data_IF_025859247278
#
_entry.id   IF_025859247278
#
_cell.length_a   1.000
_cell.length_b   1.000
_cell.length_c   1.000
_cell.angle_alpha   90.00
_cell.angle_beta   90.00
_cell.angle_gamma   90.00
#
_symmetry.space_group_name_H-M   'P 1'
#
loop_
_entity.id
_entity.type
_entity.pdbx_description
1 polymer ?
#
# COMPACT_ATOMS: atom_id res chain seq x y z
N UNK A 1 -27.47 3.27 -10.91
CA UNK A 1 -26.91 3.61 -9.89
C UNK A 1 -26.40 2.28 -9.64
N UNK A 2 -25.62 1.89 -8.99
CA UNK A 2 -24.34 0.65 -8.45
C UNK A 2 -25.09 1.24 -6.49
N UNK A 3 -25.26 0.01 -6.20
CA UNK A 3 -25.88 0.41 -4.64
C UNK A 3 -24.14 0.98 -4.31
N UNK A 4 -24.46 1.91 -2.86
CA UNK A 4 -23.35 2.10 -2.02
C UNK A 4 -22.42 1.01 -1.25
N UNK A 5 -20.97 0.78 -1.32
CA UNK A 5 -20.63 -0.37 -1.23
C UNK A 5 -20.59 -0.03 0.42
N UNK A 6 -20.90 0.90 1.02
CA UNK A 6 -21.33 1.54 2.91
C UNK A 6 -22.16 1.32 3.14
N UNK A 7 -22.07 0.25 3.91
CA UNK A 7 -23.51 -0.48 5.09
C UNK A 7 -23.61 0.79 6.02
N UNK A 8 -23.02 1.64 6.48
CA UNK A 8 -23.37 2.59 7.71
C UNK A 8 -23.71 4.10 7.12
N UNK A 9 -23.65 4.93 8.10
CA UNK A 9 -23.56 6.41 7.96
C UNK A 9 -22.13 6.49 8.05
N UNK A 10 -21.23 7.25 6.92
CA UNK A 10 -20.08 7.61 6.26
C UNK A 10 -19.69 9.11 6.53
N UNK A 11 -20.42 9.84 7.79
CA UNK A 11 -19.84 11.14 7.99
C UNK A 11 -18.66 10.92 8.62
N UNK A 12 -18.08 10.16 9.63
CA UNK A 12 -17.51 9.61 10.22
C UNK A 12 -15.62 9.51 9.68
N UNK A 13 -16.00 8.41 8.56
CA UNK A 13 -15.25 8.61 7.53
C UNK A 13 -15.05 9.04 6.92
N UNK A 14 -15.86 10.39 6.13
CA UNK A 14 -15.38 11.10 5.23
C UNK A 14 -14.92 12.33 6.43
N UNK A 15 -14.85 12.40 7.11
CA UNK A 15 -13.95 13.50 8.71
C UNK A 15 -12.49 12.51 8.13
N UNK A 16 -12.06 11.35 8.49
CA UNK A 16 -11.18 10.91 8.95
C UNK A 16 -10.37 10.99 7.17
N UNK A 17 -10.80 11.16 6.05
CA UNK A 17 -10.32 11.06 4.86
C UNK A 17 -9.82 12.69 4.46
N UNK A 18 -10.70 13.64 5.31
CA UNK A 18 -10.76 14.95 5.38
C UNK A 18 -9.08 15.11 5.77
N UNK A 19 -9.07 14.48 7.01
CA UNK A 19 -8.22 15.09 8.09
C UNK A 19 -6.26 14.12 7.31
N UNK A 20 -7.01 12.75 6.36
CA UNK A 20 -5.87 11.86 5.46
C UNK A 20 -5.31 12.78 4.33
N UNK A 21 -6.53 13.67 4.04
CA UNK A 21 -6.04 14.75 2.23
C UNK A 21 -5.13 15.71 3.03
N UNK A 22 -5.33 16.15 4.09
CA UNK A 22 -4.09 16.96 4.48
C UNK A 22 -2.76 17.05 4.71
N UNK A 23 -2.00 15.66 4.73
CA UNK A 23 -1.01 15.05 4.76
C UNK A 23 -0.11 14.83 3.41
N UNK A 24 1.30 15.35 4.23
CA UNK A 24 2.48 14.88 3.21
C UNK A 24 2.40 13.46 3.11
N UNK A 25 3.38 13.41 1.88
CA UNK A 25 3.87 11.59 1.78
C UNK A 25 4.39 10.96 2.49
N UNK A 26 5.40 11.75 3.21
CA UNK A 26 6.35 11.19 4.61
C UNK A 26 4.92 11.22 5.50
N UNK A 27 4.09 11.78 5.88
CA UNK A 27 3.58 11.49 6.93
C UNK A 27 2.20 10.26 6.84
N UNK A 28 1.78 10.39 5.68
CA UNK A 28 1.33 9.42 4.74
C UNK A 28 1.97 8.29 5.57
N UNK A 29 3.12 7.86 4.68
CA UNK A 29 4.61 6.91 5.05
C UNK A 29 4.60 6.28 6.42
N UNK A 30 4.56 7.74 7.34
CA UNK A 30 4.93 7.05 8.33
C UNK A 30 3.57 6.69 9.44
N UNK A 31 2.58 6.74 8.90
CA UNK A 31 1.37 6.27 9.32
C UNK A 31 0.75 4.78 8.74
N UNK A 32 1.63 4.70 7.71
CA UNK A 32 1.81 3.36 7.02
C UNK A 32 2.63 2.47 8.04
N UNK A 33 3.64 2.88 8.09
CA UNK A 33 4.51 2.28 9.10
C UNK A 33 3.45 1.57 10.57
N UNK A 34 3.49 3.02 11.11
CA UNK A 34 2.60 2.87 12.73
C UNK A 34 1.44 1.89 12.33
N UNK A 35 0.99 1.99 11.45
CA UNK A 35 0.17 0.19 11.27
C UNK A 35 0.71 -1.24 10.82
N UNK A 36 1.63 -0.83 10.49
CA UNK A 36 2.39 -2.42 10.22
C UNK A 36 2.79 -3.15 11.63
N UNK A 37 2.72 -4.56 11.96
CA UNK A 37 3.03 -5.02 13.04
C UNK A 37 4.42 -4.72 13.56
N UNK A 38 4.88 -4.66 15.01
CA UNK A 38 6.17 -4.76 15.26
C UNK A 38 6.58 -3.29 15.35
N UNK A 39 5.88 -2.52 14.75
CA UNK A 39 6.14 -1.14 14.93
C UNK A 39 5.24 -0.61 16.32
N UNK A 40 4.37 -1.07 17.15
CA UNK A 40 3.51 -0.41 17.63
C UNK A 40 3.86 0.60 19.17
N UNK A 41 4.94 0.52 19.17
CA UNK A 41 6.05 1.17 20.48
C UNK A 41 7.32 2.06 20.07
N UNK A 42 7.05 2.18 18.54
CA UNK A 42 8.17 2.92 18.05
C UNK A 42 7.78 4.42 18.41
N UNK A 43 8.87 5.62 18.48
CA UNK A 43 8.63 6.79 18.50
C UNK A 43 8.18 7.37 17.04
N UNK A 44 7.60 8.02 17.38
CA UNK A 44 7.12 9.22 15.29
C UNK A 44 8.14 9.93 15.31
N UNK A 45 9.11 10.18 15.85
CA UNK A 45 10.41 10.64 15.23
C UNK A 45 11.28 10.19 14.36
N UNK A 46 11.06 8.27 14.77
CA UNK A 46 11.75 7.26 14.33
C UNK A 46 10.60 7.15 12.70
N UNK A 47 9.89 6.70 12.90
CA UNK A 47 8.88 6.37 11.18
C UNK A 47 9.14 7.47 10.76
N UNK A 48 8.82 9.01 11.57
CA UNK A 48 8.88 10.23 10.51
C UNK A 48 10.35 9.94 9.49
N UNK A 49 11.25 9.56 10.06
CA UNK A 49 12.86 9.56 9.33
C UNK A 49 12.93 8.02 8.59
N UNK A 50 12.74 7.38 8.97
CA UNK A 50 12.44 6.01 7.88
C UNK A 50 11.25 6.55 6.51
N UNK A 51 9.86 6.94 7.10
CA UNK A 51 9.05 7.75 6.21
C UNK A 51 9.84 8.50 4.83
N UNK A 52 10.46 9.38 5.51
CA UNK A 52 10.75 9.95 4.66
C UNK A 52 12.39 9.67 3.72
N UNK A 53 12.96 8.56 4.16
CA UNK A 53 14.27 8.14 3.64
C UNK A 53 13.49 6.90 2.79
N UNK A 54 12.36 6.14 2.98
CA UNK A 54 11.49 5.18 2.02
C UNK A 54 10.87 6.33 0.78
N UNK A 55 10.52 7.44 1.17
CA UNK A 55 10.02 8.25 0.06
C UNK A 55 11.21 8.47 -1.46
N UNK A 56 12.60 8.88 -0.51
CA UNK A 56 13.67 9.54 -1.55
C UNK A 56 14.14 8.28 -2.01
N UNK A 57 14.24 7.09 -1.24
CA UNK A 57 14.57 5.62 -2.37
C UNK A 57 13.25 5.69 -3.47
N UNK A 58 12.22 5.91 -3.16
CA UNK A 58 11.38 5.13 -3.97
C UNK A 58 11.46 6.96 -5.08
N UNK A 59 11.81 7.66 -5.11
CA UNK A 59 11.93 8.86 -6.12
C UNK A 59 12.73 7.86 -7.18
N UNK A 60 13.80 7.94 -6.46
CA UNK A 60 15.44 7.56 -7.10
C UNK A 60 14.83 6.00 -7.89
N UNK A 61 14.30 5.18 -7.23
CA UNK A 61 14.15 3.82 -8.06
C UNK A 61 12.92 4.13 -8.99
N UNK A 62 11.85 5.10 -9.23
CA UNK A 62 11.09 5.13 -10.09
C UNK A 62 12.29 6.06 -11.33
N UNK A 63 13.14 6.32 -11.38
CA UNK A 63 13.83 6.89 -12.74
C UNK A 63 14.21 5.67 -13.24
N UNK A 64 14.25 4.75 -12.39
CA UNK A 64 14.95 3.39 -13.21
C UNK A 64 14.52 2.39 -14.13
N UNK A 65 15.02 1.97 -14.86
CA UNK A 65 14.21 1.49 -16.24
C UNK A 65 13.17 0.45 -15.81
N UNK A 66 12.07 0.75 -16.86
CA UNK A 66 10.59 -0.02 -16.31
C UNK A 66 10.75 -1.59 -16.47
N UNK A 67 10.06 -2.42 -15.67
CA UNK A 67 10.53 -3.59 -15.42
C UNK A 67 9.41 -4.15 -15.90
N UNK A 68 8.26 -3.48 -16.75
CA UNK A 68 6.95 -3.91 -17.55
C UNK A 68 6.97 -4.62 -18.65
N UNK A 69 8.23 -4.65 -19.08
CA UNK A 69 8.21 -5.66 -20.61
C UNK A 69 8.09 -7.01 -20.16
N UNK A 70 6.90 -7.86 -20.58
CA UNK A 70 6.49 -8.76 -21.10
C UNK A 70 5.64 -9.11 -19.47
N UNK A 71 4.91 -8.44 -19.29
CA UNK A 71 3.84 -8.51 -17.69
C UNK A 71 2.78 -8.37 -18.08
N UNK A 72 1.84 -9.43 -18.14
CA UNK A 72 0.76 -9.33 -18.33
C UNK A 72 -0.36 -8.90 -17.27
N UNK A 73 -1.12 -7.90 -17.52
CA UNK A 73 -2.43 -7.64 -16.83
C UNK A 73 -3.84 -8.17 -17.24
N UNK A 74 -4.48 -8.59 -16.07
CA UNK A 74 -6.18 -9.13 -15.85
C UNK A 74 -6.60 -8.81 -14.87
N UNK A 75 -7.71 -8.46 -15.09
CA UNK A 75 -8.41 -8.31 -14.18
C UNK A 75 -9.64 -9.15 -13.28
N UNK A 76 -9.77 -9.60 -12.20
CA UNK A 76 -10.55 -10.31 -11.66
C UNK A 76 -11.04 -10.29 -10.21
N UNK A 77 -12.24 -10.86 -9.62
CA UNK A 77 -12.56 -10.44 -7.99
C UNK A 77 -11.71 -11.24 -7.38
N UNK A 78 -12.12 -10.87 -5.84
CA UNK A 78 -11.97 -11.32 -4.18
C UNK A 78 -10.56 -10.36 -4.13
N UNK A 79 -10.33 -9.08 -4.47
CA UNK A 79 -9.78 -8.46 -3.33
C UNK A 79 -10.50 -7.70 -1.91
N UNK A 80 -11.59 -8.13 -1.81
CA UNK A 80 -12.17 -7.52 -0.54
C UNK A 80 -12.50 -8.59 0.13
N UNK A 81 -11.42 -8.63 1.41
CA UNK A 81 -11.71 -10.03 2.24
C UNK A 81 -11.84 -9.51 3.92
N UNK A 82 -12.06 -10.59 4.73
CA UNK A 82 -12.26 -10.27 6.06
C UNK A 82 -11.24 -9.87 6.58
N UNK A 83 -11.68 -8.26 6.52
CA UNK A 83 -10.22 -7.96 7.60
C UNK A 83 -8.91 -7.08 6.68
N UNK A 84 -9.06 -7.67 5.31
CA UNK A 84 -7.98 -7.13 3.88
C UNK A 84 -8.68 -6.58 2.62
N UNK A 85 -7.85 -5.49 2.29
CA UNK A 85 -8.17 -5.00 1.17
C UNK A 85 -7.05 -4.91 -0.14
N UNK A 86 -7.10 -6.07 -1.20
CA UNK A 86 -6.09 -5.81 -1.51
C UNK A 86 -6.24 -5.61 -3.37
N UNK A 87 -6.02 -4.23 -3.84
CA UNK A 87 -6.18 -3.65 -5.40
C UNK A 87 -5.41 -4.79 -6.58
N UNK A 88 -4.10 -5.40 -6.13
CA UNK A 88 -3.54 -6.06 -6.84
C UNK A 88 -2.67 -7.12 -6.48
N UNK A 89 -2.29 -7.80 -7.30
CA UNK A 89 -0.88 -9.09 -6.88
C UNK A 89 -0.20 -9.49 -7.87
N UNK A 90 0.87 -9.57 -7.91
CA UNK A 90 2.14 -9.94 -8.84
C UNK A 90 2.19 -11.73 -8.48
N UNK A 91 1.65 -12.26 -9.81
CA UNK A 91 1.83 -13.76 -9.76
C UNK A 91 3.35 -14.15 -10.34
N UNK A 92 4.33 -14.69 -9.85
CA UNK A 92 5.80 -14.33 -9.84
C UNK A 92 5.72 -15.69 -11.42
N UNK A 93 4.94 -17.12 -11.37
CA UNK A 93 5.03 -17.79 -11.99
C UNK A 93 4.80 -17.70 -13.53
N UNK A 94 3.69 -16.84 -13.70
CA UNK A 94 2.42 -16.29 -14.95
C UNK A 94 3.64 -14.56 -15.45
N UNK A 95 3.78 -14.30 -14.82
CA UNK A 95 4.51 -13.03 -14.80
C UNK A 95 3.34 -12.18 -15.01
N UNK A 96 2.55 -12.00 -14.08
CA UNK A 96 1.15 -11.46 -14.22
C UNK A 96 0.81 -10.51 -13.19
N UNK A 97 0.33 -9.75 -13.66
CA UNK A 97 -0.36 -8.37 -12.19
C UNK A 97 -1.90 -8.73 -12.25
N UNK A 98 -2.56 -9.01 -11.31
CA UNK A 98 -4.36 -9.14 -11.44
C UNK A 98 -4.79 -7.94 -10.48
N UNK A 99 -5.58 -7.00 -11.37
CA UNK A 99 -6.02 -6.29 -10.47
C UNK A 99 -7.27 -7.06 -9.76
N UNK A 100 -7.47 -6.61 -8.97
CA UNK A 100 -9.13 -7.36 -8.28
C UNK A 100 -10.22 -5.85 -8.25
N UNK A 101 -10.96 -6.18 -9.32
CA UNK A 101 -11.96 -5.38 -10.08
C UNK A 101 -13.16 -4.95 -8.63
N UNK A 102 -13.63 -5.84 -8.05
CA UNK A 102 -13.68 -5.09 -6.45
C UNK A 102 -13.90 -4.38 -5.36
N UNK A 103 -12.55 -4.71 -5.41
CA UNK A 103 -11.54 -3.49 -4.33
C UNK A 103 -11.30 -2.35 -5.30
N UNK A 104 -11.38 -2.13 -6.90
CA UNK A 104 -11.20 -1.15 -7.06
C UNK A 104 -12.28 -0.40 -7.78
N UNK A 105 -13.83 -1.18 -7.51
CA UNK A 105 -14.51 -0.33 -6.85
C UNK A 105 -14.98 -0.15 -5.71
N UNK A 106 -14.39 -0.53 -4.81
CA UNK A 106 -14.71 -0.20 -3.47
C UNK A 106 -13.53 1.25 -3.22
N UNK A 107 -12.27 1.25 -3.72
CA UNK A 107 -11.48 2.68 -3.91
C UNK A 107 -12.75 3.74 -4.78
N UNK A 108 -13.03 3.60 -6.08
CA UNK A 108 -13.84 4.82 -6.41
C UNK A 108 -14.89 4.79 -5.55
N UNK A 109 -15.67 4.15 -5.14
CA UNK A 109 -16.74 4.61 -4.07
C UNK A 109 -16.20 5.42 -2.83
N UNK A 110 -14.57 5.15 -2.74
CA UNK A 110 -13.82 5.74 -1.69
C UNK A 110 -13.65 7.26 -1.85
N UNK A 111 -13.36 7.20 -3.08
CA UNK A 111 -12.66 8.29 -4.15
C UNK A 111 -13.65 9.44 -4.10
N UNK A 112 -15.28 9.12 -4.71
CA UNK A 112 -16.12 9.66 -4.51
C UNK A 112 -17.34 10.13 -3.29
N UNK A 113 -16.96 9.33 -2.36
CA UNK A 113 -17.13 9.83 -0.84
C UNK A 113 -16.16 11.02 -0.50
N UNK A 114 -14.71 10.70 -0.57
CA UNK A 114 -13.36 11.86 -0.56
C UNK A 114 -13.78 13.15 -0.76
N UNK A 115 -14.44 13.28 -2.23
CA UNK A 115 -14.20 14.71 -3.11
C UNK A 115 -12.45 14.22 -3.42
N UNK A 116 -12.38 13.02 -3.93
CA UNK A 116 -10.67 13.17 -4.35
C UNK A 116 -10.86 12.60 -5.89
N UNK A 117 -11.48 12.60 -6.39
CA UNK A 117 -11.56 12.45 -8.26
C UNK A 117 -10.74 12.77 -8.94
N UNK A 118 -10.72 14.40 -8.56
CA UNK A 118 -9.19 15.55 -9.52
C UNK A 118 -7.67 14.13 -9.25
N UNK A 119 -7.96 13.67 -8.05
CA UNK A 119 -6.33 13.26 -8.09
C UNK A 119 -6.34 11.87 -8.06
N UNK A 120 -7.22 11.29 -8.04
CA UNK A 120 -7.64 9.78 -8.24
C UNK A 120 -8.37 9.39 -9.69
N UNK A 121 -7.86 9.57 -10.52
CA UNK A 121 -9.11 8.93 -11.83
C UNK A 121 -8.77 7.82 -12.25
N UNK A 122 -9.88 7.25 -12.62
CA UNK A 122 -9.89 5.31 -12.08
C UNK A 122 -8.90 4.97 -13.46
N UNK A 123 -8.04 5.14 -14.61
CA UNK A 123 -7.23 4.49 -15.05
C UNK A 123 -6.08 4.98 -14.67
N UNK A 124 -6.19 5.88 -13.66
CA UNK A 124 -4.98 6.16 -13.00
C UNK A 124 -4.35 5.20 -11.81
N UNK A 125 -5.21 5.38 -10.92
CA UNK A 125 -5.30 4.28 -9.93
C UNK A 125 -5.09 2.93 -10.37
N UNK A 126 -5.14 2.28 -11.53
CA UNK A 126 -5.50 1.33 -12.03
C UNK A 126 -3.93 0.75 -12.33
N UNK A 127 -3.30 2.12 -13.30
CA UNK A 127 -2.44 2.37 -12.97
C UNK A 127 -0.89 2.07 -12.04
N UNK A 128 -1.56 3.09 -11.31
CA UNK A 128 -0.94 2.38 -9.87
C UNK A 128 -0.86 1.41 -9.14
N UNK A 129 -2.08 0.85 -9.37
CA UNK A 129 -1.97 -0.28 -8.71
C UNK A 129 -0.68 -1.33 -9.17
N UNK A 130 -0.84 -1.34 -10.73
CA UNK A 130 0.09 -2.23 -11.36
C UNK A 130 1.97 -1.56 -11.14
N UNK A 131 1.57 -0.65 -10.95
CA UNK A 131 3.14 -0.12 -11.02
C UNK A 131 3.88 -0.21 -9.37
N UNK A 132 3.19 -0.46 -8.42
CA UNK A 132 3.07 -0.85 -6.93
C UNK A 132 3.80 -2.37 -7.16
N UNK A 133 2.91 -3.16 -7.77
CA UNK A 133 3.23 -4.73 -7.56
C UNK A 133 5.01 -4.55 -8.57
N UNK A 134 4.77 -3.51 -9.48
CA UNK A 134 6.28 -3.90 -10.68
C UNK A 134 7.62 -3.03 -9.56
N UNK A 135 6.95 -2.11 -8.46
CA UNK A 135 7.86 -1.97 -7.50
C UNK A 135 8.37 -2.77 -6.94
N UNK A 136 7.54 -3.49 -5.97
CA UNK A 136 8.11 -5.06 -5.61
C UNK A 136 8.65 -5.50 -6.38
N UNK A 137 9.08 -5.61 -7.64
CA UNK A 137 10.09 -6.50 -8.12
C UNK A 137 11.19 -5.52 -8.36
N UNK A 138 11.04 -4.65 -8.77
CA UNK A 138 12.53 -3.68 -8.63
C UNK A 138 13.06 -3.11 -6.98
N UNK A 139 12.43 -3.61 -6.06
CA UNK A 139 13.19 -3.36 -4.80
C UNK A 139 13.49 -4.78 -4.25
N UNK A 140 14.28 -5.43 -5.36
CA UNK A 140 14.82 -6.56 -5.25
C UNK A 140 16.81 -6.68 -5.37
N UNK A 141 16.94 -7.81 -4.45
CA UNK A 141 18.64 -7.03 -5.10
C UNK A 141 19.74 -6.03 -4.06
N UNK A 142 20.48 -5.17 -5.40
CA UNK A 142 20.66 -4.28 -4.66
C UNK A 142 20.25 -3.40 -4.25
N UNK A 143 18.87 -3.07 -4.90
CA UNK A 143 17.98 -1.74 -3.94
C UNK A 143 17.48 -2.25 -2.98
N UNK A 144 17.14 -3.39 -2.46
CA UNK A 144 16.35 -3.73 -1.16
C UNK A 144 17.76 -4.05 -0.39
N UNK A 145 19.09 -3.69 -0.51
CA UNK A 145 20.49 -3.45 0.50
C UNK A 145 20.51 -2.07 0.44
N UNK A 146 20.51 -1.66 -0.10
CA UNK A 146 20.24 -0.07 -0.58
C UNK A 146 19.59 0.47 -0.07
N UNK A 147 18.22 0.10 0.55
CA UNK A 147 17.68 0.55 1.36
C UNK A 147 17.60 0.56 2.95
N UNK A 148 17.97 -0.67 2.77
CA UNK A 148 18.03 -1.31 4.46
C UNK A 148 19.65 -0.55 5.21
N UNK A 149 20.39 -0.09 4.01
CA UNK A 149 21.47 0.60 3.99
C UNK A 149 20.92 2.04 4.69
N UNK A 150 20.22 3.03 4.19
CA UNK A 150 19.52 3.99 4.31
C UNK A 150 19.05 4.16 5.30
N UNK A 151 17.87 3.21 5.45
CA UNK A 151 17.34 3.33 6.94
C UNK A 151 17.55 3.12 8.25
N UNK A 152 19.01 2.72 7.93
CA UNK A 152 20.21 2.49 9.41
C UNK A 152 19.72 1.56 10.94
N UNK A 153 18.60 1.27 10.30
CA UNK A 153 17.83 -0.05 11.61
C UNK A 153 19.00 -0.60 11.98
N UNK A 154 19.15 -0.48 13.55
CA UNK A 154 20.36 -0.92 13.66
C UNK A 154 19.70 -2.08 15.13
N UNK A 155 20.26 -3.11 14.62
CA UNK A 155 19.48 -4.46 15.19
C UNK A 155 20.20 -4.84 16.50
N UNK A 156 21.77 -4.90 16.23
CA UNK A 156 22.68 -5.73 17.21
C UNK A 156 24.37 -4.70 16.41
N UNK A 157 25.26 -4.23 17.26
CA UNK A 157 26.49 -3.83 17.37
C UNK A 157 27.72 -4.63 18.31
N UNK A 158 28.45 -4.91 17.74
CA UNK A 158 29.53 -5.22 18.68
C UNK A 158 31.17 -4.57 18.08
N UNK A 159 31.66 -3.56 18.72
CA UNK A 159 32.96 -2.96 18.12
C UNK A 159 32.30 -2.30 16.66
N UNK A 160 33.50 -2.74 15.52
CA UNK A 160 33.01 -1.97 14.19
C UNK A 160 32.06 -2.96 13.24
N UNK A 161 31.51 -3.64 13.75
CA UNK A 161 30.63 -4.68 13.34
C UNK A 161 29.29 -3.97 13.44
N UNK A 162 28.76 -3.94 12.47
CA UNK A 162 27.25 -3.23 13.00
C UNK A 162 26.28 -4.29 11.98
N UNK A 163 25.12 -4.57 12.93
CA UNK A 163 23.71 -5.51 12.17
C UNK A 163 22.89 -5.03 12.04
N UNK A 164 22.45 -4.36 10.82
CA UNK A 164 21.05 -4.01 9.95
C UNK A 164 20.11 -4.61 9.91
N UNK A 165 19.01 -3.96 10.41
CA UNK A 165 17.69 -4.79 10.47
C UNK A 165 16.80 -4.69 9.05
N UNK A 166 16.03 -5.30 8.67
CA UNK A 166 14.34 -5.03 7.77
C UNK A 166 13.84 -4.05 8.50
N UNK A 167 12.93 -2.86 7.86
CA UNK A 167 11.97 -2.45 8.62
C UNK A 167 10.59 -2.45 7.69
N UNK A 168 10.20 -3.45 8.48
CA UNK A 168 8.80 -3.90 7.77
C UNK A 168 7.88 -2.51 7.66
N UNK A 169 7.22 -2.97 6.26
CA UNK A 169 6.42 -1.89 5.60
C UNK A 169 7.43 -0.45 4.65
N UNK A 170 9.08 -0.38 5.11
CA UNK A 170 9.50 0.60 4.63
C UNK A 170 9.20 0.72 3.02
N UNK A 171 9.35 -0.85 2.31
CA UNK A 171 9.03 -1.31 0.98
C UNK A 171 7.96 -1.16 0.46
N UNK A 172 6.71 -0.76 1.13
CA UNK A 172 5.50 -0.79 0.78
C UNK A 172 5.42 0.68 0.14
N UNK A 173 6.23 1.64 0.97
CA UNK A 173 6.35 3.16 1.32
C UNK A 173 7.30 3.05 0.13
N UNK A 174 8.21 2.66 -0.14
CA UNK A 174 9.19 2.90 -1.65
C UNK A 174 7.91 2.10 -2.55
N UNK A 175 7.00 1.06 -2.43
CA UNK A 175 6.06 1.27 -3.63
C UNK A 175 5.00 1.97 -4.25
N UNK A 176 4.56 2.80 -3.16
CA UNK A 176 3.70 3.63 -3.36
C UNK A 176 4.46 5.02 -3.81
N UNK A 177 5.60 5.27 -3.63
CA UNK A 177 6.17 6.29 -4.12
C UNK A 177 6.47 6.01 -5.60
N UNK A 178 7.02 5.02 -6.02
CA UNK A 178 7.18 4.47 -7.58
C UNK A 178 6.18 4.31 -8.17
N UNK A 179 4.51 3.67 -7.75
CA UNK A 179 3.81 3.90 -8.29
C UNK A 179 2.81 5.43 -8.61
N UNK A 180 3.25 6.33 -7.36
CA UNK A 180 3.05 7.96 -7.84
C UNK A 180 3.48 8.20 -8.80
N UNK A 181 4.75 8.24 -8.67
CA UNK A 181 5.97 8.94 -9.92
C UNK A 181 5.40 8.55 -10.95
N UNK A 182 4.90 7.16 -11.32
CA UNK A 182 5.00 6.09 -12.72
C UNK A 182 3.33 6.43 -13.18
N UNK A 183 2.32 6.48 -12.35
CA UNK A 183 1.19 6.52 -12.60
C UNK A 183 0.58 8.07 -13.50
N UNK A 184 1.07 9.02 -12.43
CA UNK A 184 0.85 10.59 -12.88
C UNK A 184 -0.86 10.37 -11.91
N UNK A 185 -0.76 10.04 -11.07
CA UNK A 185 -1.73 10.38 -10.35
C UNK A 185 -1.60 11.91 -9.24
N UNK A 186 -2.92 12.48 -9.15
CA UNK A 186 -2.30 13.75 -8.29
C UNK A 186 -2.34 13.73 -7.12
N UNK A 187 -2.20 12.70 -6.28
CA UNK A 187 -1.69 12.77 -4.80
C UNK A 187 -1.18 10.96 -4.92
N UNK A 188 -0.61 10.94 -3.90
CA UNK A 188 0.19 9.53 -3.06
C UNK A 188 -1.43 8.32 -3.33
N UNK A 189 -0.83 7.48 -3.99
CA UNK A 189 -1.43 6.01 -3.79
C UNK A 189 -1.64 5.61 -2.24
N UNK A 190 -0.80 6.01 -1.02
CA UNK A 190 -0.57 5.85 0.40
C UNK A 190 -1.79 6.47 0.60
N UNK A 191 -2.29 7.64 -0.17
CA UNK A 191 -3.41 8.19 0.66
C UNK A 191 -4.86 7.32 0.78
N UNK A 192 -4.99 6.96 -0.52
CA UNK A 192 -5.91 5.67 -1.02
C UNK A 192 -5.49 4.39 -0.01
N UNK A 193 -5.01 4.18 0.33
CA UNK A 193 -4.43 2.58 1.00
C UNK A 193 -4.82 3.69 2.47
N UNK A 194 -4.43 4.21 2.85
CA UNK A 194 -5.13 4.85 4.07
C UNK A 194 -6.58 5.06 4.35
N UNK A 195 -7.09 5.85 3.59
CA UNK A 195 -8.16 6.00 3.20
C UNK A 195 -9.35 4.39 2.87
N UNK A 196 -8.67 3.70 2.45
CA UNK A 196 -9.17 2.14 2.72
C UNK A 196 -9.38 1.22 3.87
N UNK A 197 -8.37 1.09 4.35
CA UNK A 197 -8.18 0.33 6.06
C UNK A 197 -9.02 1.39 6.43
N UNK A 198 -9.55 2.49 6.62
CA UNK A 198 -10.54 3.41 7.36
C UNK A 198 -11.80 3.25 6.98
N UNK A 199 -12.44 2.60 5.57
CA UNK A 199 -12.82 2.23 5.03
C UNK A 199 -13.88 0.68 5.32
N UNK A 200 -12.60 -0.16 5.27
CA UNK A 200 -12.97 -1.39 6.01
C UNK A 200 -14.13 -1.36 7.03
N UNK A 201 -13.99 -0.97 7.78
CA UNK A 201 -15.39 -1.23 9.25
C UNK A 201 -16.29 -0.74 8.61
N UNK A 202 -16.33 -0.22 7.42
CA UNK A 202 -17.75 0.12 6.67
C UNK A 202 -17.98 -0.74 5.54
N UNK A 203 -17.64 -1.56 5.21
CA UNK A 203 -17.70 -2.62 4.07
C UNK A 203 -18.73 -4.11 5.05
N UNK A 204 -19.39 -4.75 3.96
CA UNK A 204 -19.46 -5.85 5.13
C UNK A 204 -18.70 -6.93 4.91
N UNK A 205 -17.37 -6.86 4.30
CA UNK A 205 -16.07 -7.77 4.61
C UNK A 205 -15.48 -7.28 5.97
N UNK A 206 -15.96 -6.19 6.48
CA UNK A 206 -14.94 -6.03 7.91
C UNK A 206 -16.24 -6.49 8.66
N UNK A 207 -16.98 -7.01 8.54
CA UNK A 207 -17.83 -7.39 9.82
C UNK A 207 -17.70 -9.17 9.40
N UNK A 208 -17.05 -9.75 8.40
CA UNK A 208 -17.21 -10.98 8.68
C UNK A 208 -15.89 -11.28 9.24
N UNK A 209 -16.30 -12.28 9.89
CA UNK A 209 -15.50 -13.59 11.00
C UNK A 209 -14.38 -13.79 9.84
N UNK A 210 -13.01 -13.96 10.15
CA UNK A 210 -12.28 -14.75 9.51
C UNK A 210 -12.57 -16.07 9.24
N UNK A 211 -12.71 -17.16 8.13
CA UNK A 211 -13.18 -18.09 7.76
C UNK A 211 -12.30 -19.21 9.06
N UNK A 212 -12.95 -19.80 9.95
CA UNK A 212 -11.58 -20.70 10.23
C UNK A 212 -10.90 -21.40 9.07
N UNK A 213 -9.80 -21.42 9.01
CA UNK A 213 -8.76 -22.50 8.15
C UNK A 213 -9.44 -24.13 8.90
N UNK A 214 -10.06 -24.41 7.09
CA UNK A 214 -10.36 -25.89 7.11
C UNK A 214 -8.96 -26.39 8.05
N UNK A 215 -9.84 -27.38 9.29
CA UNK A 215 -9.41 -28.45 10.08
C UNK A 215 -9.13 -29.36 8.57
N UNK A 216 -7.61 -29.51 8.22
CA UNK A 216 -7.02 -30.62 7.67
C UNK A 216 -7.60 -31.71 8.74
N UNK A 217 -8.96 -32.64 7.77
CA UNK A 217 -9.48 -33.94 8.57
C UNK A 217 -8.54 -34.46 7.72
N UNK A 218 -7.99 -34.93 8.98
CA UNK A 218 -7.52 -36.30 8.69
C UNK A 218 -8.22 -37.65 8.19
N UNK A 219 -7.91 -38.24 7.38
CA UNK A 219 -8.44 -39.76 7.05
C UNK A 219 -7.71 -40.75 6.04
#
# INVERSE_FOLDING_TARGET
MTPSPFDRDTSALAGRCAALAGLGDAELGARLLRATPTHENRPDGVLGTWARTAVEVGRELADAPSPAAGVRVREASGGVGAGEIVLAEYHHRSSEVVLRGDALELAGALVELAGWEAWFPPERVREAAVWHELAHRMLHGAPSRDLRRRLDHRVAGAGRFRLRGHVAGADEVVAHTVAHRRSGLGRSPMLLTLGLAEALPYTSAGRARPRPYPALLGG
#
